data_IF_311576473519
#
_entry.id   IF_311576473519
#
_cell.length_a   1.000
_cell.length_b   1.000
_cell.length_c   1.000
_cell.angle_alpha   90.00
_cell.angle_beta   90.00
_cell.angle_gamma   90.00
#
_symmetry.space_group_name_H-M   'P 1'
#
loop_
_entity.id
_entity.type
_entity.pdbx_description
1 polymer ?
#
# COMPACT_ATOMS: atom_id res chain seq x y z
N UNK A 1 9.36 -19.24 3.02
CA UNK A 1 9.77 -17.80 2.42
C UNK A 1 8.00 -17.10 2.03
N UNK A 2 7.64 -16.26 2.43
CA UNK A 2 6.60 -15.26 1.88
C UNK A 2 7.06 -13.98 1.68
N UNK A 3 6.72 -13.40 0.32
CA UNK A 3 6.88 -11.77 0.22
C UNK A 3 6.18 -10.95 0.60
N UNK A 4 6.60 -9.89 0.96
CA UNK A 4 5.72 -9.19 1.69
C UNK A 4 4.11 -8.84 1.39
N UNK A 5 3.25 -8.77 2.88
CA UNK A 5 2.07 -8.61 1.81
C UNK A 5 1.72 -6.85 2.37
N UNK A 6 0.55 -6.42 1.59
CA UNK A 6 0.16 -4.95 1.68
C UNK A 6 -0.47 -4.70 3.17
N UNK A 7 -0.04 -4.12 4.09
CA UNK A 7 -0.60 -3.85 5.45
C UNK A 7 -1.45 -2.05 5.39
N UNK A 8 -2.30 -1.67 4.54
CA UNK A 8 -2.67 -0.16 4.52
C UNK A 8 -2.67 0.21 5.49
N UNK A 9 -2.54 1.26 5.90
CA UNK A 9 -2.42 2.41 7.33
C UNK A 9 -2.58 3.72 7.03
N UNK A 10 -3.58 4.76 7.54
CA UNK A 10 -2.83 6.13 7.41
C UNK A 10 -2.95 6.71 8.84
N UNK A 11 -1.91 7.12 8.98
CA UNK A 11 -1.28 7.71 10.37
C UNK A 11 -2.35 8.87 11.27
N UNK A 12 -3.07 9.56 10.36
CA UNK A 12 -4.29 10.48 10.65
C UNK A 12 -5.44 9.73 11.23
N UNK A 13 -5.67 7.96 10.75
CA UNK A 13 -6.72 7.23 11.43
C UNK A 13 -8.00 7.84 10.90
N UNK A 14 -7.63 9.17 9.67
CA UNK A 14 -9.43 9.32 9.16
C UNK A 14 -8.61 10.54 8.55
N UNK A 15 -9.66 10.56 7.27
CA UNK A 15 -9.22 11.61 5.78
C UNK A 15 -10.35 12.73 6.09
N UNK A 16 -10.17 14.16 5.26
CA UNK A 16 -10.60 15.00 5.40
C UNK A 16 -11.10 15.13 3.96
N UNK A 17 -12.28 15.38 3.65
CA UNK A 17 -12.89 15.90 2.15
C UNK A 17 -11.70 16.65 1.94
N UNK A 18 -11.48 16.75 0.40
CA UNK A 18 -10.50 17.69 0.00
C UNK A 18 -8.94 18.01 0.36
N UNK A 19 -8.66 17.51 1.19
CA UNK A 19 -7.43 17.38 1.78
C UNK A 19 -6.26 15.83 1.38
N UNK A 20 -5.10 15.93 1.19
CA UNK A 20 -4.43 14.88 0.99
C UNK A 20 -4.59 14.22 1.80
N UNK A 21 -4.70 12.61 1.83
CA UNK A 21 -4.72 11.23 2.41
C UNK A 21 -3.77 10.39 2.10
N UNK A 22 -2.38 10.64 3.13
CA UNK A 22 -1.42 9.82 3.36
C UNK A 22 -1.40 8.65 3.60
N UNK A 23 -0.99 7.57 2.75
CA UNK A 23 -1.09 5.73 2.84
C UNK A 23 0.45 5.36 2.90
N UNK A 24 0.39 4.79 4.06
CA UNK A 24 1.60 3.76 4.17
C UNK A 24 1.21 2.03 3.89
N UNK A 25 2.13 1.69 2.95
CA UNK A 25 1.66 0.05 2.72
C UNK A 25 2.33 -0.43 3.47
N UNK A 26 3.30 -0.55 4.74
CA UNK A 26 4.25 -1.43 5.21
C UNK A 26 4.56 -2.49 5.08
N UNK A 27 5.08 -2.33 3.52
CA UNK A 27 5.86 -3.07 2.90
C UNK A 27 7.18 -2.76 2.44
N UNK A 28 8.43 -3.81 2.41
CA UNK A 28 9.45 -3.42 0.99
C UNK A 28 8.70 -4.07 0.44
N UNK A 29 9.15 -2.88 -0.81
CA UNK A 29 8.90 -3.53 -2.53
C UNK A 29 10.09 -4.41 -2.65
N UNK A 30 10.99 -4.69 -2.31
CA UNK A 30 12.15 -5.86 -2.82
C UNK A 30 12.08 -6.92 -1.82
N UNK A 31 12.51 -7.89 -2.57
CA UNK A 31 12.50 -9.37 -1.73
C UNK A 31 14.30 -9.87 -1.82
N UNK A 32 14.76 -10.45 -1.29
CA UNK A 32 15.95 -11.09 -1.69
C UNK A 32 16.02 -12.19 -0.46
N UNK A 33 16.20 -13.55 -1.28
CA UNK A 33 16.49 -14.38 -0.64
C UNK A 33 17.43 -15.40 -0.79
N UNK A 34 18.48 -16.55 0.01
CA UNK A 34 19.25 -17.64 -0.36
C UNK A 34 18.41 -19.11 0.07
N UNK A 35 18.31 -19.67 -0.41
CA UNK A 35 18.03 -21.13 0.25
C UNK A 35 18.45 -22.18 0.21
N UNK A 36 19.21 -23.07 0.57
CA UNK A 36 20.29 -23.80 0.32
C UNK A 36 19.66 -25.20 -0.32
N UNK A 37 19.93 -25.81 -1.65
CA UNK A 37 19.31 -27.00 -1.23
C UNK A 37 20.56 -28.18 -1.71
N UNK A 38 20.37 -29.08 -1.99
CA UNK A 38 20.86 -30.13 -2.97
C UNK A 38 21.85 -30.03 -3.95
N UNK A 39 21.21 -29.51 -4.78
CA UNK A 39 21.35 -28.59 -6.16
C UNK A 39 22.76 -27.35 -5.93
N UNK A 40 22.61 -27.03 -5.35
CA UNK A 40 23.27 -25.54 -4.99
C UNK A 40 22.67 -24.84 -3.90
N UNK A 41 22.91 -23.14 -3.88
CA UNK A 41 22.02 -22.30 -3.37
C UNK A 41 20.86 -21.55 -4.50
N UNK A 42 19.89 -21.79 -4.16
CA UNK A 42 18.65 -20.78 -4.75
C UNK A 42 18.62 -19.57 -4.64
N UNK A 43 18.80 -18.51 -5.46
CA UNK A 43 19.29 -17.28 -5.28
C UNK A 43 17.56 -16.73 -5.90
N UNK A 44 16.70 -16.07 -4.88
CA UNK A 44 15.81 -15.13 -5.47
C UNK A 44 15.53 -13.90 -4.85
N UNK A 45 15.08 -13.07 -5.68
CA UNK A 45 14.99 -11.47 -6.37
C UNK A 45 13.84 -11.26 -6.57
N UNK A 46 13.05 -10.65 -6.02
CA UNK A 46 11.78 -10.20 -6.11
C UNK A 46 11.73 -8.34 -6.22
N UNK A 47 10.88 -8.01 -6.84
CA UNK A 47 10.35 -6.41 -7.04
C UNK A 47 8.96 -6.49 -7.43
N UNK A 48 8.33 -5.81 -6.15
CA UNK A 48 6.74 -5.16 -6.35
C UNK A 48 6.35 -3.80 -7.08
N UNK A 49 5.05 -3.69 -7.81
CA UNK A 49 4.42 -2.84 -8.11
C UNK A 49 3.37 -2.57 -7.43
N UNK A 50 2.60 -1.70 -6.76
CA UNK A 50 1.66 -1.66 -6.48
C UNK A 50 0.12 -1.37 -7.33
N UNK A 51 -1.14 -1.57 -7.31
CA UNK A 51 -2.34 -0.84 -7.25
C UNK A 51 -2.77 -0.74 -6.52
N UNK A 52 -3.50 0.32 -6.05
CA UNK A 52 -4.06 1.03 -4.91
C UNK A 52 -5.72 1.36 -5.39
N UNK A 53 -6.70 0.69 -4.82
CA UNK A 53 -8.29 1.32 -4.87
C UNK A 53 -8.36 1.68 -3.89
N UNK A 54 -8.91 3.23 -3.78
CA UNK A 54 -9.18 3.79 -2.86
C UNK A 54 -9.99 3.77 -2.23
N UNK A 55 -11.20 2.74 -3.00
CA UNK A 55 -13.14 3.13 -2.73
C UNK A 55 -13.95 3.95 -3.16
N UNK A 56 -12.92 5.21 -3.76
CA UNK A 56 -14.03 5.92 -4.47
C UNK A 56 -14.61 5.74 -5.76
N UNK A 57 -13.64 5.16 -5.86
CA UNK A 57 -13.86 4.42 -7.74
C UNK A 57 -12.43 5.18 -8.01
N UNK A 58 -11.59 6.16 -7.87
CA UNK A 58 -10.33 5.64 -8.02
C UNK A 58 -9.70 4.79 -8.33
N UNK A 59 -8.22 4.82 -9.04
CA UNK A 59 -7.15 3.54 -9.02
C UNK A 59 -6.02 4.21 -9.30
N UNK A 60 -4.80 3.87 -8.27
CA UNK A 60 -3.76 4.34 -8.73
C UNK A 60 -2.82 2.83 -9.41
N UNK A 61 -2.27 2.86 -10.30
CA UNK A 61 -1.51 1.67 -10.74
C UNK A 61 -0.40 1.44 -11.09
N UNK A 62 0.70 0.96 -10.99
CA UNK A 62 2.00 1.00 -11.27
C UNK A 62 3.06 1.47 -10.19
N UNK A 63 2.51 1.62 -8.80
CA UNK A 63 3.27 2.41 -7.82
C UNK A 63 4.51 1.68 -7.56
N UNK A 64 5.28 2.23 -7.86
CA UNK A 64 7.19 1.74 -6.93
C UNK A 64 7.25 2.47 -5.70
N UNK A 65 6.49 2.82 -4.91
CA UNK A 65 6.85 3.70 -3.61
C UNK A 65 6.13 2.76 -2.57
N UNK A 66 6.42 2.53 -1.66
CA UNK A 66 5.45 2.12 -0.45
C UNK A 66 4.29 2.84 0.34
N UNK A 67 4.57 4.16 0.01
CA UNK A 67 3.76 5.24 0.62
C UNK A 67 5.12 5.65 1.77
N UNK A 68 4.11 6.35 2.54
CA UNK A 68 5.13 7.07 3.85
C UNK A 68 4.32 7.59 4.53
N UNK A 69 4.75 8.24 5.69
CA UNK A 69 4.05 9.73 6.33
C UNK A 69 4.27 10.66 5.93
N UNK A 70 2.91 11.91 6.91
CA UNK A 70 2.69 12.98 5.91
C UNK A 70 4.21 13.88 6.36
N UNK A 71 4.94 14.88 5.99
CA UNK A 71 4.75 15.48 4.53
C UNK A 71 5.17 14.39 3.57
N UNK A 72 5.72 13.58 3.82
CA UNK A 72 7.10 13.31 2.62
C UNK A 72 6.42 11.97 2.18
N UNK A 73 5.33 11.39 2.74
CA UNK A 73 4.66 10.37 2.19
C UNK A 73 4.18 10.31 0.49
N UNK A 74 4.59 9.70 -0.43
CA UNK A 74 4.53 9.75 -1.96
C UNK A 74 3.15 8.89 -2.47
N UNK A 75 2.22 7.71 -1.54
CA UNK A 75 1.54 7.63 -2.50
C UNK A 75 0.63 8.88 -1.22
N UNK A 76 -0.90 9.20 -2.25
CA UNK A 76 -1.54 10.44 -1.58
C UNK A 76 -2.51 10.59 -2.23
N UNK A 77 -3.79 10.47 -1.65
CA UNK A 77 -4.99 10.94 -2.41
C UNK A 77 -6.07 11.83 -2.20
N UNK A 78 -6.95 12.08 -2.82
CA UNK A 78 -7.66 13.26 -2.27
C UNK A 78 -9.42 12.85 -2.23
N UNK A 79 -10.00 12.52 -0.64
CA UNK A 79 -11.81 11.73 -1.06
C UNK A 79 -12.33 13.53 -1.59
N UNK A 80 -13.18 13.16 -2.58
CA UNK A 80 -14.28 14.15 -2.42
C UNK A 80 -15.17 14.57 -1.65
N UNK A 81 -15.42 13.31 -0.66
CA UNK A 81 -16.84 13.36 -0.32
C UNK A 81 -16.48 12.40 1.47
N UNK A 82 -17.31 12.89 2.03
CA UNK A 82 -17.32 12.16 3.48
C UNK A 82 -18.16 10.98 2.99
N UNK A 83 -17.77 9.63 4.16
CA UNK A 83 -17.99 8.41 3.75
C UNK A 83 -16.86 7.86 4.52
N UNK A 84 -17.36 6.28 4.26
CA UNK A 84 -16.71 5.06 4.76
C UNK A 84 -15.49 4.45 3.18
N UNK A 85 -15.31 4.34 3.26
CA UNK A 85 -14.02 3.77 1.93
C UNK A 85 -13.00 2.32 2.37
N UNK A 86 -13.50 1.17 1.71
CA UNK A 86 -12.40 0.34 1.67
C UNK A 86 -11.13 0.72 0.98
N UNK A 87 -10.08 0.69 1.39
CA UNK A 87 -8.83 0.93 0.45
C UNK A 87 -8.33 -0.39 0.49
N UNK A 88 -8.07 -1.40 -1.12
CA UNK A 88 -7.57 -2.12 -1.45
C UNK A 88 -5.98 -1.64 -1.96
N UNK A 89 -5.19 -2.32 -1.13
CA UNK A 89 -3.67 -2.46 -1.90
C UNK A 89 -3.37 -3.85 -2.58
N UNK A 90 -2.87 -3.82 -3.64
CA UNK A 90 -2.51 -5.18 -4.05
C UNK A 90 -1.29 -5.34 -5.23
N UNK A 91 -0.27 -5.76 -4.07
CA UNK A 91 1.40 -5.99 -4.89
C UNK A 91 1.29 -7.10 -5.96
N UNK A 92 1.92 -6.49 -6.70
CA UNK A 92 2.65 -7.34 -8.13
C UNK A 92 4.02 -7.73 -8.13
N UNK A 93 4.03 -8.81 -7.47
CA UNK A 93 5.41 -9.27 -7.30
C UNK A 93 6.16 -9.99 -8.71
N UNK A 94 7.13 -9.59 -9.00
CA UNK A 94 7.99 -10.27 -10.14
C UNK A 94 9.52 -11.06 -9.35
N UNK A 95 9.23 -12.18 -9.07
CA UNK A 95 10.44 -13.15 -8.33
C UNK A 95 11.03 -13.90 -9.68
N UNK A 96 12.47 -13.10 -9.57
CA UNK A 96 13.34 -13.77 -10.42
C UNK A 96 13.63 -14.94 -9.67
N UNK A 97 14.19 -16.10 -9.94
CA UNK A 97 15.05 -17.20 -9.30
C UNK A 97 16.60 -18.01 -10.37
N UNK A 98 17.44 -18.16 -8.77
CA UNK A 98 18.76 -18.68 -9.58
C UNK A 98 19.00 -20.02 -9.11
N UNK A 99 19.07 -21.14 -10.09
CA UNK A 99 19.61 -22.33 -8.95
C UNK A 99 20.39 -23.23 -10.05
N UNK A 100 21.92 -22.98 -9.86
CA UNK A 100 22.77 -23.54 -10.88
C UNK A 100 23.26 -23.43 -12.18
N UNK A 101 22.75 -21.76 -12.33
CA UNK A 101 22.22 -20.97 -13.47
C UNK A 101 20.79 -21.18 -14.32
N UNK A 102 20.23 -22.14 -13.77
CA UNK A 102 19.04 -22.34 -13.98
C UNK A 102 17.85 -21.15 -13.95
N UNK A 103 17.80 -20.36 -14.48
CA UNK A 103 16.67 -18.83 -13.96
C UNK A 103 14.90 -19.38 -14.91
N UNK A 104 14.24 -18.41 -13.80
CA UNK A 104 12.81 -17.84 -14.34
C UNK A 104 12.54 -16.62 -13.40
N UNK A 105 11.10 -16.61 -13.60
CA UNK A 105 9.91 -15.77 -13.50
C UNK A 105 8.75 -16.12 -12.72
N UNK A 106 8.61 -16.31 -11.37
CA UNK A 106 7.64 -16.58 -10.34
C UNK A 106 6.34 -15.24 -10.64
N UNK A 107 5.08 -15.29 -11.04
CA UNK A 107 4.76 -13.79 -10.67
C UNK A 107 3.72 -14.04 -9.48
N UNK A 108 3.43 -13.34 -8.24
CA UNK A 108 2.46 -13.66 -7.81
C UNK A 108 2.04 -11.86 -7.22
N UNK A 109 0.60 -12.33 -6.53
CA UNK A 109 0.00 -11.59 -5.74
C UNK A 109 0.05 -11.50 -4.60
N UNK A 110 -0.28 -10.06 -4.05
CA UNK A 110 -0.42 -10.33 -2.40
C UNK A 110 -1.86 -9.19 -2.11
N UNK A 111 -2.50 -9.44 -1.08
CA UNK A 111 -3.27 -8.24 -1.33
C UNK A 111 -3.45 -7.60 0.53
N UNK A 112 -3.69 -6.19 0.55
CA UNK A 112 -4.15 -5.62 1.92
C UNK A 112 -5.11 -5.05 1.62
N UNK A 113 -6.01 -4.95 2.64
CA UNK A 113 -7.03 -3.80 2.77
C UNK A 113 -7.54 -2.95 4.00
N UNK A 114 -7.74 -1.71 4.07
CA UNK A 114 -7.51 -1.30 5.24
C UNK A 114 -9.26 -0.73 5.01
N UNK A 115 -10.52 -1.60 5.58
CA UNK A 115 -11.62 -1.58 5.53
C UNK A 115 -12.63 -0.41 6.25
N UNK A 116 -13.25 0.50 6.26
CA UNK A 116 -14.02 1.19 6.54
C UNK A 116 -13.48 2.71 6.91
N UNK A 117 -12.31 2.95 6.06
CA UNK A 117 -11.67 4.67 6.66
C UNK A 117 -12.36 5.67 6.37
N UNK A 118 -12.31 6.50 7.69
CA UNK A 118 -13.29 7.23 7.70
C UNK A 118 -12.97 8.43 6.93
N UNK A 119 -13.56 8.79 6.20
CA UNK A 119 -13.57 10.38 5.31
C UNK A 119 -14.72 11.85 6.04
N UNK A 120 -14.48 12.19 6.98
CA UNK A 120 -15.24 13.13 7.71
C UNK A 120 -15.01 14.45 7.67
N UNK A 121 -15.80 15.07 7.18
CA UNK A 121 -15.82 16.76 7.55
C UNK A 121 -15.23 17.55 8.75
N UNK A 122 -14.69 18.46 8.89
CA UNK A 122 -14.79 19.28 9.98
C UNK A 122 -15.88 20.26 10.26
N UNK A 123 -16.74 19.90 11.26
CA UNK A 123 -17.94 20.93 11.82
C UNK A 123 -16.90 21.71 12.54
N UNK A 124 -17.65 22.98 12.33
CA UNK A 124 -17.36 24.16 13.70
C UNK A 124 -18.70 24.10 14.06
N UNK A 125 -18.43 23.88 15.40
CA UNK A 125 -19.38 24.39 16.51
C UNK A 125 -19.00 25.59 17.30
N UNK A 126 -20.33 26.43 16.50
CA UNK A 126 -20.35 27.97 17.09
C UNK A 126 -20.94 28.08 18.68
N UNK A 127 -19.98 28.36 19.55
CA UNK A 127 -20.56 28.19 21.18
C UNK A 127 -21.30 29.60 21.14
N UNK A 128 -23.25 29.45 21.38
CA UNK A 128 -23.15 30.52 21.25
C UNK A 128 -23.18 31.58 22.27
N UNK A 129 -22.64 32.72 22.13
CA UNK A 129 -22.73 33.88 23.24
C UNK A 129 -23.83 34.20 23.67
N UNK A 130 -24.03 34.34 24.73
CA UNK A 130 -24.91 34.41 25.81
C UNK A 130 -24.78 35.71 25.81
N UNK A 131 -25.99 36.76 25.27
CA UNK A 131 -25.89 38.54 25.30
C UNK A 131 -26.67 38.58 27.15
#
# INVERSE_FOLDING_TARGET
>A
TRVATPQPFVQAGRAIPGLLTYLETGMDLTMNQTVESPAGPLLLHGTATLTIDWGDGETDVGMANAGGPYPDGQVTHHYPNSGLYDITVTANWLITYNLAGATGVIPLQTVGVLPEFPVTALRAVARPINE
#
